data_IF_638489803851
#
_entry.id   IF_638489803851
#
_cell.length_a   1.000
_cell.length_b   1.000
_cell.length_c   1.000
_cell.angle_alpha   90.00
_cell.angle_beta   90.00
_cell.angle_gamma   90.00
#
_symmetry.space_group_name_H-M   'P 1'
#
loop_
_entity.id
_entity.type
_entity.pdbx_description
1 polymer ?
#
# COMPACT_ATOMS: atom_id res chain seq x y z
N UNK A 1 -12.14 46.23 -20.54
CA UNK A 1 -13.08 45.69 -21.71
C UNK A 1 -13.85 44.67 -20.76
N UNK A 2 -14.81 44.66 -20.74
CA UNK A 2 -15.91 43.86 -20.11
C UNK A 2 -16.59 42.38 -20.62
N UNK A 3 -16.83 41.53 -19.56
CA UNK A 3 -17.81 40.77 -19.46
C UNK A 3 -17.46 39.35 -20.58
N UNK A 4 -17.39 38.83 -19.94
CA UNK A 4 -17.85 37.00 -20.05
C UNK A 4 -17.96 35.85 -18.80
N UNK A 5 -19.29 36.45 -18.07
CA UNK A 5 -19.35 35.74 -16.76
C UNK A 5 -21.04 35.46 -16.57
N UNK A 6 -21.35 34.95 -17.86
CA UNK A 6 -22.66 34.78 -18.71
C UNK A 6 -22.97 33.40 -19.34
N UNK A 7 -21.87 32.19 -18.79
CA UNK A 7 -22.01 30.89 -20.00
C UNK A 7 -21.89 29.84 -18.72
N UNK A 8 -22.02 29.62 -17.93
CA UNK A 8 -21.28 28.78 -16.67
C UNK A 8 -22.60 28.50 -16.07
N UNK A 9 -23.95 29.54 -16.52
CA UNK A 9 -25.35 28.61 -15.51
C UNK A 9 -25.86 28.21 -16.13
N UNK A 10 -25.84 27.75 -17.25
CA UNK A 10 -26.79 26.79 -18.00
C UNK A 10 -26.43 25.23 -18.03
N UNK A 11 -24.95 25.29 -18.14
CA UNK A 11 -24.32 24.31 -17.68
C UNK A 11 -24.42 23.41 -16.56
N UNK A 12 -24.61 24.21 -15.09
CA UNK A 12 -24.84 23.63 -13.99
C UNK A 12 -26.16 23.03 -14.21
N UNK A 13 -26.96 23.16 -14.68
CA UNK A 13 -28.55 23.41 -14.78
C UNK A 13 -28.70 21.48 -15.54
N UNK A 14 -28.21 21.67 -15.76
CA UNK A 14 -28.34 20.26 -17.28
C UNK A 14 -27.61 19.12 -16.27
N UNK A 15 -26.55 19.57 -15.81
CA UNK A 15 -25.95 18.17 -14.83
C UNK A 15 -26.63 17.78 -13.58
N UNK A 16 -26.86 19.07 -12.69
CA UNK A 16 -27.95 18.69 -11.83
C UNK A 16 -29.67 17.75 -12.31
N UNK A 17 -29.88 17.98 -13.51
CA UNK A 17 -31.39 17.20 -13.79
C UNK A 17 -30.83 15.57 -13.95
N UNK A 18 -29.37 15.17 -14.20
CA UNK A 18 -29.21 13.57 -14.59
C UNK A 18 -29.32 13.05 -13.08
N UNK A 19 -29.20 13.67 -11.89
CA UNK A 19 -29.13 12.69 -10.68
C UNK A 19 -30.34 11.94 -9.90
N UNK A 20 -31.41 12.56 -11.45
CA UNK A 20 -32.76 11.97 -10.37
C UNK A 20 -33.42 10.90 -11.28
N UNK A 21 -32.85 9.63 -11.05
CA UNK A 21 -33.63 8.63 -11.66
C UNK A 21 -32.45 6.95 -11.03
N UNK A 22 -33.63 6.18 -10.79
CA UNK A 22 -33.39 4.85 -9.62
C UNK A 22 -32.89 4.49 -9.00
N UNK A 23 -34.28 5.15 -7.58
CA UNK A 23 -33.68 3.93 -6.72
C UNK A 23 -34.90 2.62 -6.92
N UNK A 24 -34.13 1.92 -5.79
CA UNK A 24 -35.28 0.51 -5.40
C UNK A 24 -34.70 -0.93 -6.00
N UNK A 25 -34.29 -1.74 -4.67
CA UNK A 25 -34.58 -3.07 -4.41
C UNK A 25 -33.97 -4.51 -5.35
N UNK A 26 -33.44 -5.27 -5.16
CA UNK A 26 -34.25 -6.21 -4.60
C UNK A 26 -32.94 -7.53 -3.33
N UNK A 27 -33.53 -8.34 -2.49
CA UNK A 27 -33.27 -8.99 -1.37
C UNK A 27 -32.93 -10.42 -2.21
N UNK A 28 -32.25 -11.22 -1.01
CA UNK A 28 -32.32 -12.40 -1.07
C UNK A 28 -31.40 -13.33 -1.61
N UNK A 29 -30.52 -14.33 -1.75
CA UNK A 29 -30.35 -15.58 -0.40
C UNK A 29 -29.31 -16.32 -0.59
N UNK A 30 -28.74 -16.41 0.32
CA UNK A 30 -27.85 -17.89 0.93
C UNK A 30 -27.62 -18.88 0.15
N UNK A 31 -26.20 -19.32 0.56
CA UNK A 31 -25.65 -20.49 0.13
C UNK A 31 -24.52 -21.08 0.16
N UNK A 32 -24.03 -21.69 1.68
CA UNK A 32 -22.85 -22.56 1.25
C UNK A 32 -21.90 -22.99 0.98
N UNK A 33 -20.86 -22.95 2.21
CA UNK A 33 -20.30 -24.41 2.12
C UNK A 33 -19.14 -24.67 1.07
N UNK A 34 -17.91 -25.03 1.48
CA UNK A 34 -17.36 -26.23 1.43
C UNK A 34 -15.54 -25.88 1.32
N UNK A 35 -15.12 -25.88 2.37
CA UNK A 35 -13.66 -26.49 2.89
C UNK A 35 -13.32 -27.49 1.91
N UNK A 36 -12.02 -27.68 1.08
CA UNK A 36 -11.32 -28.83 0.87
C UNK A 36 -10.11 -28.79 1.70
N UNK A 37 -9.95 -29.04 3.16
CA UNK A 37 -8.56 -29.25 3.26
C UNK A 37 -8.00 -31.00 2.51
N UNK A 38 -6.65 -29.97 2.00
CA UNK A 38 -5.92 -30.78 1.14
C UNK A 38 -4.41 -30.80 1.78
N UNK A 39 -4.15 -31.88 2.63
CA UNK A 39 -3.20 -32.37 3.12
C UNK A 39 -2.09 -32.68 1.89
N UNK A 40 -1.33 -32.41 1.64
CA UNK A 40 0.06 -32.78 0.59
C UNK A 40 1.28 -33.20 1.83
N UNK A 41 0.98 -33.88 2.61
CA UNK A 41 2.37 -34.53 3.36
C UNK A 41 3.42 -35.15 2.40
N UNK A 42 4.70 -34.68 2.35
CA UNK A 42 5.46 -35.91 0.97
C UNK A 42 7.04 -35.24 1.83
N UNK A 43 7.84 -36.13 1.90
CA UNK A 43 8.59 -37.06 2.90
C UNK A 43 9.83 -36.47 3.22
N UNK A 44 10.22 -36.64 4.19
CA UNK A 44 11.56 -36.70 5.11
C UNK A 44 12.31 -38.00 4.26
N UNK A 45 13.47 -37.54 3.74
CA UNK A 45 14.27 -38.35 3.12
C UNK A 45 15.90 -37.55 3.43
N UNK A 46 16.95 -38.22 3.31
CA UNK A 46 17.81 -37.90 4.20
C UNK A 46 19.60 -37.13 2.72
N UNK A 47 20.57 -36.40 3.60
CA UNK A 47 21.51 -36.73 3.42
C UNK A 47 21.83 -36.15 2.08
N UNK A 48 22.76 -35.31 1.59
CA UNK A 48 24.26 -35.18 1.38
C UNK A 48 25.39 -34.14 1.31
N UNK A 49 25.57 -34.09 2.92
CA UNK A 49 26.37 -33.22 3.06
C UNK A 49 27.88 -33.00 1.58
N UNK A 50 28.31 -31.97 1.57
CA UNK A 50 28.76 -31.65 0.50
C UNK A 50 29.93 -29.91 0.62
N UNK A 51 31.24 -29.81 1.68
CA UNK A 51 32.09 -29.05 2.15
C UNK A 51 32.61 -29.22 0.59
N UNK A 52 32.60 -27.54 -0.24
CA UNK A 52 33.45 -27.76 -1.14
C UNK A 52 33.84 -26.29 -0.75
N UNK A 53 34.94 -26.18 -0.58
CA UNK A 53 35.61 -24.44 -0.89
C UNK A 53 35.70 -24.16 -2.06
N UNK A 54 35.31 -23.13 -2.50
CA UNK A 54 35.23 -22.28 -3.93
C UNK A 54 35.99 -21.52 -3.22
N UNK A 55 36.88 -20.36 -4.05
CA UNK A 55 37.72 -19.88 -3.74
C UNK A 55 36.85 -18.36 -3.30
N UNK A 56 37.30 -17.22 -2.74
CA UNK A 56 36.68 -16.02 -2.63
C UNK A 56 37.20 -14.86 -3.42
N UNK A 57 36.36 -14.81 -4.84
CA UNK A 57 36.57 -13.60 -5.58
C UNK A 57 36.01 -12.66 -4.68
N UNK A 58 36.61 -11.68 -4.73
CA UNK A 58 35.77 -10.46 -3.97
C UNK A 58 35.25 -9.74 -5.35
N UNK A 59 33.73 -10.57 -5.22
CA UNK A 59 32.67 -9.73 -5.94
C UNK A 59 32.11 -8.25 -4.79
N UNK A 60 32.33 -6.82 -6.20
CA UNK A 60 32.00 -5.81 -5.25
C UNK A 60 30.44 -6.57 -4.91
N UNK A 61 30.18 -7.03 -3.41
CA UNK A 61 28.89 -7.04 -3.17
C UNK A 61 27.73 -5.69 -2.93
N UNK A 62 27.89 -4.86 -4.13
CA UNK A 62 26.63 -3.68 -3.70
C UNK A 62 25.45 -4.42 -3.32
N UNK A 63 25.40 -5.31 -2.53
CA UNK A 63 24.30 -6.10 -1.34
C UNK A 63 23.66 -4.17 -1.30
N UNK A 64 22.79 -4.52 -2.35
CA UNK A 64 21.80 -3.51 -1.88
C UNK A 64 21.15 -4.23 -0.56
N UNK A 65 20.91 -3.75 0.31
CA UNK A 65 20.38 -4.02 1.66
C UNK A 65 18.85 -3.77 1.22
N UNK A 66 18.35 -4.78 0.89
CA UNK A 66 16.62 -4.76 0.60
C UNK A 66 16.22 -3.70 1.90
N UNK A 67 16.80 -3.76 3.01
CA UNK A 67 16.38 -3.23 4.43
C UNK A 67 16.34 -1.65 4.22
N UNK A 68 17.32 -1.17 3.48
CA UNK A 68 17.68 0.47 2.82
C UNK A 68 16.16 1.04 2.13
N UNK A 69 16.00 0.22 1.75
CA UNK A 69 14.53 0.64 0.50
C UNK A 69 12.97 0.16 1.02
N UNK A 70 12.50 1.30 1.08
CA UNK A 70 10.98 1.48 1.86
C UNK A 70 9.93 -0.11 1.34
N UNK A 71 10.40 -0.75 -0.32
CA UNK A 71 9.49 -1.23 -1.01
C UNK A 71 8.88 -2.45 0.04
N UNK A 72 10.13 -3.09 0.20
CA UNK A 72 10.09 -4.37 1.21
C UNK A 72 8.92 -4.38 2.38
N UNK A 73 8.93 -2.98 2.90
CA UNK A 73 8.06 -2.61 3.80
C UNK A 73 6.73 -2.52 3.23
N UNK A 74 6.51 -1.68 2.19
CA UNK A 74 5.12 -1.03 1.57
C UNK A 74 4.18 -2.20 1.15
N UNK A 75 4.99 -2.83 0.47
CA UNK A 75 4.12 -4.63 0.16
C UNK A 75 3.41 -5.41 1.11
N UNK A 76 4.09 -5.33 2.84
CA UNK A 76 2.51 -5.62 3.60
C UNK A 76 1.83 -4.21 3.63
N UNK A 77 1.26 -3.51 3.28
CA UNK A 77 0.07 -2.98 2.78
C UNK A 77 -0.84 -3.44 1.51
N UNK A 78 -0.16 -4.25 0.87
CA UNK A 78 -1.28 -4.92 0.02
C UNK A 78 -2.58 -5.76 0.39
N UNK A 79 -2.70 -6.08 1.44
CA UNK A 79 -3.85 -6.27 1.55
C UNK A 79 -4.92 -4.85 2.47
N UNK A 80 -4.35 -3.45 2.10
CA UNK A 80 -5.09 -2.46 2.82
C UNK A 80 -5.26 -1.87 1.27
N UNK A 81 -4.97 -2.20 0.12
CA UNK A 81 -5.02 -1.29 -1.16
C UNK A 81 -6.73 -1.21 -1.50
N UNK A 82 -7.65 -2.18 -1.04
CA UNK A 82 -8.94 -2.61 -0.90
C UNK A 82 -9.57 -1.31 -0.50
N UNK A 83 -9.01 -1.10 0.88
CA UNK A 83 -9.44 0.02 1.68
C UNK A 83 -9.10 1.53 1.37
N UNK A 84 -8.22 1.64 0.81
CA UNK A 84 -7.44 3.05 -0.13
C UNK A 84 -8.53 3.72 -1.04
N UNK A 85 -8.72 2.49 -2.00
CA UNK A 85 -9.62 2.82 -3.15
C UNK A 85 -11.66 2.90 -2.82
N UNK A 86 -12.19 2.20 -1.95
CA UNK A 86 -13.14 2.25 -1.64
C UNK A 86 -13.25 3.59 -0.60
N UNK A 87 -14.05 4.39 -1.05
CA UNK A 87 -14.78 5.57 -0.25
C UNK A 87 -15.83 5.08 0.89
N UNK A 88 -16.60 3.47 0.51
CA UNK A 88 -17.57 2.84 1.55
C UNK A 88 -17.05 2.16 2.54
N UNK A 89 -16.01 2.12 2.26
CA UNK A 89 -15.12 0.78 3.09
C UNK A 89 -14.91 1.71 4.62
N UNK A 90 -15.13 0.82 5.69
CA UNK A 90 -15.43 1.42 7.11
C UNK A 90 -14.40 0.41 7.80
N UNK A 91 -13.87 -0.84 7.38
CA UNK A 91 -13.57 -1.97 8.02
C UNK A 91 -11.87 -1.91 7.15
N UNK A 92 -10.89 -2.81 7.60
CA UNK A 92 -9.67 -2.71 7.18
C UNK A 92 -10.02 -4.57 6.89
N UNK A 93 -9.37 -4.81 5.61
CA UNK A 93 -10.03 -6.50 5.09
C UNK A 93 -8.60 -6.92 6.00
N UNK A 94 -9.35 -8.22 5.84
CA UNK A 94 -7.69 -9.22 6.71
C UNK A 94 -7.14 -9.25 6.05
N UNK A 95 -5.54 -8.94 7.44
CA UNK A 95 -4.43 -8.57 8.04
C UNK A 95 -3.79 -7.17 7.30
N UNK A 96 -4.65 -6.71 6.85
CA UNK A 96 -4.49 -5.15 7.06
C UNK A 96 -3.35 -4.68 8.02
N UNK A 97 -4.03 -4.51 9.08
CA UNK A 97 -3.78 -3.78 10.13
C UNK A 97 -2.70 -4.48 10.65
N UNK A 98 -2.43 -5.72 10.61
CA UNK A 98 -1.00 -6.73 10.90
C UNK A 98 0.18 -5.98 9.80
N UNK A 99 0.04 -6.07 8.86
CA UNK A 99 1.15 -5.53 7.73
C UNK A 99 0.97 -4.20 7.78
N UNK A 100 0.05 -3.12 8.39
CA UNK A 100 0.46 -1.81 8.48
C UNK A 100 0.97 -1.92 9.88
N UNK A 101 0.62 -2.51 11.16
CA UNK A 101 1.51 -2.85 12.29
C UNK A 101 3.16 -2.79 12.27
N UNK A 102 3.42 -3.71 11.35
CA UNK A 102 4.62 -4.21 11.10
C UNK A 102 5.57 -2.85 10.79
N UNK A 103 5.14 -2.22 9.75
CA UNK A 103 5.95 -1.23 9.02
C UNK A 103 5.62 0.18 10.35
N UNK A 104 5.16 0.34 11.06
CA UNK A 104 4.66 1.05 12.07
C UNK A 104 6.09 1.20 13.17
N UNK A 105 6.16 -0.58 13.05
CA UNK A 105 7.01 -0.52 14.08
C UNK A 105 8.46 -1.00 14.11
N UNK A 106 8.31 -1.10 12.63
CA UNK A 106 10.26 -1.77 12.04
C UNK A 106 10.60 -0.16 10.81
N UNK A 107 9.75 0.01 10.30
CA UNK A 107 10.20 1.52 9.15
C UNK A 107 9.03 2.06 9.21
N UNK A 108 9.06 2.90 10.00
CA UNK A 108 8.03 4.07 9.94
C UNK A 108 8.30 5.22 9.10
N UNK A 109 9.39 5.63 8.65
CA UNK A 109 9.90 6.59 7.71
C UNK A 109 8.92 5.88 6.29
N UNK A 110 8.62 4.82 6.05
CA UNK A 110 8.50 4.62 4.77
C UNK A 110 6.54 4.96 4.48
N UNK A 111 6.28 5.29 5.52
CA UNK A 111 4.83 5.77 5.46
C UNK A 111 4.91 7.13 4.71
N UNK A 112 5.82 7.94 4.91
CA UNK A 112 6.10 8.78 4.55
C UNK A 112 6.01 9.44 2.75
N UNK A 113 6.07 8.24 2.19
CA UNK A 113 5.94 7.46 0.66
C UNK A 113 4.26 7.64 0.61
N UNK A 114 3.52 7.34 1.41
CA UNK A 114 1.79 7.02 1.22
C UNK A 114 1.53 8.71 1.45
N UNK A 115 2.39 9.31 2.64
CA UNK A 115 1.59 10.61 3.07
C UNK A 115 2.51 11.82 1.95
N UNK A 116 3.60 11.38 1.51
CA UNK A 116 3.96 12.61 0.10
C UNK A 116 3.60 12.01 -1.11
N UNK A 117 2.42 11.09 -1.65
CA UNK A 117 1.97 10.74 -2.83
C UNK A 117 3.11 9.63 -3.78
N UNK A 118 4.51 9.78 -2.79
CA UNK A 118 5.17 8.61 -4.07
C UNK A 118 4.88 7.53 -4.34
N UNK A 119 4.37 6.60 -3.01
CA UNK A 119 3.61 5.20 -3.86
C UNK A 119 2.81 5.53 -4.60
N UNK A 120 1.35 6.47 -4.15
CA UNK A 120 0.47 6.57 -5.05
C UNK A 120 0.77 6.74 -6.70
N UNK A 121 1.94 7.41 -7.02
CA UNK A 121 2.39 7.87 -8.40
C UNK A 121 3.14 6.59 -8.69
N UNK A 122 3.94 5.90 -7.64
CA UNK A 122 4.81 4.51 -8.69
C UNK A 122 4.35 3.45 -8.87
N UNK A 123 2.57 3.17 -8.07
CA UNK A 123 1.79 1.97 -8.79
C UNK A 123 0.58 2.50 -9.06
N UNK A 124 0.15 3.83 -9.47
CA UNK A 124 -0.64 4.31 -10.08
C UNK A 124 -1.70 4.05 -9.48
N UNK A 125 -1.87 3.84 -8.18
CA UNK A 125 -3.23 3.40 -7.33
C UNK A 125 -3.64 4.39 -6.83
N UNK A 126 -4.75 5.18 -6.15
CA UNK A 126 -5.18 5.99 -5.76
C UNK A 126 -4.97 5.61 -3.85
N UNK A 127 -4.07 6.71 -3.30
CA UNK A 127 -4.19 6.36 -2.31
C UNK A 127 -3.92 7.72 -1.48
N UNK A 128 -5.67 8.18 -1.05
CA UNK A 128 -6.13 9.40 -0.18
C UNK A 128 -5.48 9.39 0.93
N UNK A 129 -4.64 10.17 1.08
CA UNK A 129 -3.57 10.85 2.36
C UNK A 129 -4.86 10.41 3.70
N UNK A 130 -5.99 11.12 3.48
CA UNK A 130 -7.41 11.02 4.79
C UNK A 130 -7.60 9.62 4.85
N UNK A 131 -7.64 8.83 3.85
CA UNK A 131 -8.15 7.86 3.69
C UNK A 131 -6.68 6.83 4.92
N UNK A 132 -5.30 7.04 4.16
CA UNK A 132 -4.14 6.21 5.10
C UNK A 132 -4.45 7.05 6.88
N UNK A 133 -4.37 8.04 6.89
CA UNK A 133 -4.65 8.33 8.45
C UNK A 133 -5.60 8.14 8.82
N UNK A 134 -7.07 7.97 8.48
CA UNK A 134 -8.09 7.14 8.80
C UNK A 134 -7.89 5.61 8.77
N UNK A 135 -6.87 5.00 8.21
CA UNK A 135 -6.53 3.31 8.53
C UNK A 135 -6.06 3.31 9.27
N UNK A 136 -5.03 4.30 9.76
CA UNK A 136 -3.66 4.45 10.49
C UNK A 136 -4.53 4.37 12.31
N UNK A 137 -5.00 5.50 12.21
CA UNK A 137 -5.80 6.25 13.62
C UNK A 137 -7.00 5.75 13.90
N UNK A 138 -8.33 5.49 13.12
CA UNK A 138 -9.43 5.00 13.24
C UNK A 138 -9.34 3.46 13.27
N UNK A 139 -8.86 3.14 12.33
CA UNK A 139 -9.40 1.58 11.71
C UNK A 139 -8.36 0.86 12.46
N UNK A 140 -7.52 1.12 12.12
CA UNK A 140 -6.36 0.19 13.27
C UNK A 140 -6.00 0.71 14.12
N UNK A 141 -5.81 1.30 14.99
CA UNK A 141 -5.71 2.02 16.73
C UNK A 141 -4.12 2.39 16.09
N UNK A 142 -3.66 2.41 15.48
CA UNK A 142 -2.01 2.23 15.55
C UNK A 142 -1.31 4.01 15.54
N UNK A 143 -0.48 3.71 16.55
CA UNK A 143 0.42 4.57 16.75
C UNK A 143 1.72 5.48 16.43
N UNK A 144 2.05 5.71 15.20
CA UNK A 144 3.35 6.05 14.45
C UNK A 144 3.81 6.97 15.29
N UNK A 145 5.39 6.94 15.15
CA UNK A 145 6.43 8.09 16.09
C UNK A 145 6.00 9.33 15.79
N UNK A 146 6.15 10.23 17.12
CA UNK A 146 5.52 11.47 17.24
C UNK A 146 6.19 12.55 15.89
N UNK A 147 7.61 12.16 15.55
CA UNK A 147 8.54 12.95 14.56
C UNK A 147 8.04 12.51 13.18
N UNK A 148 7.33 11.62 13.10
CA UNK A 148 7.14 11.03 11.71
C UNK A 148 6.72 12.67 10.62
N UNK A 149 5.80 12.88 11.07
CA UNK A 149 5.44 14.14 9.93
C UNK A 149 6.88 14.91 9.99
N UNK A 150 7.93 15.50 10.72
CA UNK A 150 8.75 16.15 10.24
C UNK A 150 10.05 15.19 9.66
N UNK A 151 10.03 14.05 10.19
CA UNK A 151 11.01 13.23 9.30
C UNK A 151 10.50 13.13 7.25
N UNK A 152 8.93 12.83 7.46
CA UNK A 152 8.71 13.09 6.12
C UNK A 152 8.87 14.36 5.30
N UNK A 153 8.99 15.57 5.94
CA UNK A 153 9.56 16.53 5.51
C UNK A 153 11.23 16.99 5.08
N UNK A 154 11.53 16.07 5.75
CA UNK A 154 13.39 15.64 5.55
C UNK A 154 13.21 14.79 4.01
N UNK A 155 13.79 15.53 2.85
CA UNK A 155 13.96 14.81 1.96
C UNK A 155 15.16 13.16 2.42
N UNK A 156 16.15 13.33 3.23
CA UNK A 156 17.33 12.45 3.52
C UNK A 156 17.03 11.50 4.74
N UNK A 157 15.94 11.98 5.37
CA UNK A 157 15.69 11.23 6.54
C UNK A 157 14.50 9.66 6.28
N UNK A 158 13.74 9.74 4.80
CA UNK A 158 13.38 8.99 4.49
C UNK A 158 13.98 7.53 3.19
N UNK A 159 13.92 6.50 3.06
CA UNK A 159 14.76 5.65 3.00
C UNK A 159 13.95 5.86 1.55
N UNK A 160 14.91 5.09 0.37
CA UNK A 160 14.63 5.18 -0.76
C UNK A 160 13.23 4.57 -1.44
N UNK A 161 12.15 4.79 -2.07
CA UNK A 161 11.19 3.56 -2.92
C UNK A 161 12.07 2.73 -2.92
N UNK A 162 12.49 2.89 -4.23
CA UNK A 162 13.24 1.78 -4.66
C UNK A 162 14.99 2.37 -4.93
N UNK A 163 15.81 1.31 -4.81
CA UNK A 163 17.00 1.42 -5.74
C UNK A 163 17.26 0.95 -7.26
N UNK A 164 17.38 1.66 -8.23
CA UNK A 164 17.54 1.10 -9.47
C UNK A 164 19.00 0.82 -9.45
N UNK A 165 19.59 -0.32 -9.69
CA UNK A 165 20.62 -0.74 -9.93
C UNK A 165 21.23 -0.06 -10.75
N UNK A 166 22.73 0.56 -10.87
CA UNK A 166 23.42 1.38 -11.70
C UNK A 166 23.42 0.74 -13.22
N UNK A 167 23.70 1.08 -14.14
CA UNK A 167 24.21 0.05 -15.48
C UNK A 167 25.78 -0.05 -14.90
N UNK A 168 25.96 -0.93 -15.20
CA UNK A 168 27.66 -1.81 -15.32
C UNK A 168 28.34 -0.79 -16.40
N UNK A 169 28.92 0.03 -16.38
CA UNK A 169 29.95 0.67 -17.69
C UNK A 169 30.45 -0.25 -18.22
#
# INVERSE_FOLDING_TARGET
MASSGKTCAASVLLLLLALAVATAADAAKKSITSEPKSIFSRPSGPIISRPASEPAIPRPSAEVDVSATCMGSLLELSPCLAFFRDAGMSKAPAGCCKGLGTIVRDQPACLCHIFNHTLERAIAVGIPVNRALALIRDVCGLTPPRNLMVSCANAGAVPPLYVCPAPSA
#
